data_IF_382373454288
#
_entry.id   IF_382373454288
#
_cell.length_a   1.000
_cell.length_b   1.000
_cell.length_c   1.000
_cell.angle_alpha   90.00
_cell.angle_beta   90.00
_cell.angle_gamma   90.00
#
_symmetry.space_group_name_H-M   'P 1'
#
loop_
_entity.id
_entity.type
_entity.pdbx_description
1 polymer ?
#
# COMPACT_ATOMS: atom_id res chain seq x y z
N UNK A 1 -5.71 15.20 58.01
CA UNK A 1 -4.29 15.73 57.51
C UNK A 1 -3.59 14.58 57.16
N UNK A 2 -2.73 15.04 55.70
CA UNK A 2 -2.24 14.22 54.87
C UNK A 2 -2.79 13.31 54.27
N UNK A 3 -2.80 12.63 52.63
CA UNK A 3 -1.80 13.34 51.58
C UNK A 3 -1.38 12.48 50.70
N UNK A 4 -2.50 12.37 49.74
CA UNK A 4 -1.74 11.46 49.00
C UNK A 4 -2.45 12.41 47.31
N UNK A 5 -1.69 13.06 46.60
CA UNK A 5 -1.67 13.70 45.15
C UNK A 5 -1.69 12.37 44.29
N UNK A 6 -2.96 12.45 43.47
CA UNK A 6 -3.27 11.30 42.15
C UNK A 6 -2.26 12.30 41.15
N UNK A 7 -2.16 12.29 40.35
CA UNK A 7 -1.19 12.99 38.75
C UNK A 7 -2.45 12.46 37.77
N UNK A 8 -3.62 13.11 37.41
CA UNK A 8 -4.36 12.95 36.48
C UNK A 8 -3.94 13.74 35.32
N UNK A 9 -3.27 12.80 34.38
CA UNK A 9 -2.94 13.60 32.84
C UNK A 9 -4.72 13.77 32.00
N UNK A 10 -4.72 15.23 31.90
CA UNK A 10 -6.24 15.00 30.97
C UNK A 10 -5.97 13.91 29.79
N UNK A 11 -6.72 13.97 29.67
CA UNK A 11 -7.47 12.63 27.89
C UNK A 11 -7.85 13.54 26.93
N UNK A 12 -6.78 14.10 25.78
CA UNK A 12 -7.65 15.04 24.65
C UNK A 12 -8.74 14.09 23.76
N UNK A 13 -10.13 14.31 24.66
CA UNK A 13 -10.89 13.19 23.78
C UNK A 13 -11.38 14.04 22.64
N UNK A 14 -12.33 13.24 21.61
CA UNK A 14 -12.91 13.84 20.90
C UNK A 14 -13.23 15.54 19.43
N UNK A 15 -12.65 14.57 18.92
CA UNK A 15 -12.97 15.89 17.34
C UNK A 15 -14.44 15.15 17.20
N UNK A 16 -15.41 16.43 17.38
CA UNK A 16 -16.59 16.54 16.99
C UNK A 16 -17.53 15.99 16.89
N UNK A 17 -18.18 14.77 16.93
CA UNK A 17 -19.39 14.45 16.12
C UNK A 17 -20.70 15.96 16.23
N UNK A 18 -20.89 16.22 14.68
CA UNK A 18 -21.94 17.26 14.78
C UNK A 18 -23.21 16.49 14.70
N UNK A 19 -23.66 16.59 15.88
CA UNK A 19 -25.68 16.86 15.77
C UNK A 19 -26.00 17.94 15.12
N UNK A 20 -26.73 17.73 13.80
CA UNK A 20 -27.44 18.54 13.25
C UNK A 20 -28.67 18.62 13.49
N UNK A 21 -29.21 19.62 14.28
CA UNK A 21 -30.62 20.05 14.53
C UNK A 21 -31.23 20.50 13.76
N UNK A 22 -32.53 20.36 13.65
CA UNK A 22 -33.13 20.92 12.42
C UNK A 22 -32.78 22.67 12.29
N UNK A 23 -32.69 23.32 11.44
CA UNK A 23 -32.60 25.22 11.63
C UNK A 23 -31.06 25.39 12.28
N UNK A 24 -30.05 25.64 11.31
CA UNK A 24 -29.02 26.23 11.77
C UNK A 24 -28.87 27.88 10.46
N UNK A 25 -29.09 28.85 11.76
CA UNK A 25 -29.12 30.13 10.60
C UNK A 25 -27.97 30.62 9.75
N UNK A 26 -27.63 30.94 8.64
CA UNK A 26 -27.10 31.46 8.09
C UNK A 26 -25.95 31.63 8.54
N UNK A 27 -26.06 32.63 9.50
CA UNK A 27 -25.21 33.12 10.56
C UNK A 27 -24.22 32.27 11.43
N UNK A 28 -25.13 30.66 11.75
CA UNK A 28 -24.54 30.05 12.21
C UNK A 28 -23.84 28.81 11.33
N UNK A 29 -23.85 29.08 10.23
CA UNK A 29 -23.24 27.88 9.04
C UNK A 29 -21.78 29.19 8.62
N UNK A 30 -22.07 30.13 8.34
CA UNK A 30 -21.11 30.98 8.01
C UNK A 30 -20.16 31.40 9.36
N UNK A 31 -20.38 30.99 10.22
CA UNK A 31 -19.69 31.07 11.98
C UNK A 31 -18.83 29.60 12.11
N UNK A 32 -19.12 28.97 11.35
CA UNK A 32 -18.44 27.19 11.74
C UNK A 32 -18.11 27.04 10.22
N UNK A 33 -18.27 27.74 8.69
CA UNK A 33 -17.26 27.53 8.07
C UNK A 33 -16.05 28.35 8.16
N UNK A 34 -16.28 29.93 8.58
CA UNK A 34 -15.22 30.26 9.29
C UNK A 34 -14.09 29.85 10.31
N UNK A 35 -14.81 29.25 11.28
CA UNK A 35 -14.09 28.70 11.86
C UNK A 35 -13.01 27.28 11.84
N UNK A 36 -14.23 26.25 10.43
CA UNK A 36 -12.87 25.22 9.69
C UNK A 36 -11.86 26.24 8.99
N UNK A 37 -12.12 26.88 8.23
CA UNK A 37 -11.00 27.70 7.59
C UNK A 37 -10.05 28.17 8.81
N UNK A 38 -10.01 29.01 10.00
CA UNK A 38 -9.19 28.94 10.27
C UNK A 38 -8.62 28.10 11.35
N UNK A 39 -9.27 26.67 11.35
CA UNK A 39 -8.39 25.95 11.93
C UNK A 39 -7.66 25.20 10.97
N UNK A 40 -8.28 25.18 9.88
CA UNK A 40 -7.26 24.37 8.63
C UNK A 40 -5.85 25.78 8.21
N UNK A 41 -6.35 26.69 9.03
CA UNK A 41 -5.00 27.84 8.03
C UNK A 41 -4.20 27.52 9.75
N UNK A 42 -4.32 27.07 11.04
CA UNK A 42 -3.59 26.88 11.79
C UNK A 42 -3.27 25.29 11.81
N UNK A 43 -3.83 24.61 11.42
CA UNK A 43 -3.00 23.16 10.49
C UNK A 43 -1.96 23.22 9.61
N UNK A 44 -2.65 24.02 8.60
CA UNK A 44 -1.58 24.07 7.78
C UNK A 44 0.04 24.97 7.68
N UNK A 45 -0.48 26.09 8.57
CA UNK A 45 1.06 26.61 9.87
C UNK A 45 1.39 25.69 10.58
N UNK A 46 0.96 25.14 11.17
CA UNK A 46 1.87 23.59 11.72
C UNK A 46 2.32 22.82 11.38
N UNK A 47 1.83 22.33 9.83
CA UNK A 47 2.55 21.71 8.93
C UNK A 47 4.00 22.51 8.12
N UNK A 48 4.44 23.51 8.60
CA UNK A 48 5.38 24.38 7.13
C UNK A 48 5.08 25.20 6.17
N UNK A 49 3.89 24.87 5.87
CA UNK A 49 2.99 25.13 4.47
C UNK A 49 3.12 26.55 4.45
N UNK A 50 3.69 27.29 3.34
CA UNK A 50 3.40 28.87 3.19
C UNK A 50 2.36 29.25 2.29
N UNK A 51 1.92 29.81 2.48
CA UNK A 51 0.92 30.89 2.47
C UNK A 51 1.37 31.25 0.76
N UNK A 52 0.43 31.22 0.00
CA UNK A 52 1.14 31.83 -1.87
C UNK A 52 0.17 32.52 -1.89
N UNK A 53 0.80 34.02 -1.93
CA UNK A 53 -0.15 34.51 -2.95
C UNK A 53 -0.69 34.79 -4.49
N UNK A 54 -2.07 34.79 -4.58
CA UNK A 54 -2.28 34.38 -6.39
C UNK A 54 -1.75 35.36 -6.85
N UNK A 55 -0.70 36.67 -6.54
CA UNK A 55 -0.31 37.35 -6.92
C UNK A 55 1.21 36.95 -8.37
N UNK A 56 1.88 35.86 -7.21
CA UNK A 56 2.63 35.55 -7.29
C UNK A 56 2.50 34.10 -8.53
N UNK A 57 1.94 33.55 -8.76
CA UNK A 57 1.18 32.52 -9.35
C UNK A 57 0.67 32.99 -11.20
N UNK A 58 0.96 32.64 -12.07
CA UNK A 58 0.39 32.62 -12.83
C UNK A 58 -0.31 31.01 -13.76
N UNK A 59 -1.45 30.89 -13.55
CA UNK A 59 -2.47 29.97 -13.69
C UNK A 59 -2.36 29.58 -15.05
N UNK A 60 -1.82 28.29 -15.20
CA UNK A 60 -2.23 28.05 -16.52
C UNK A 60 -3.22 26.86 -16.98
N UNK A 61 -3.18 25.91 -17.69
CA UNK A 61 -4.22 25.01 -17.97
C UNK A 61 -4.78 23.79 -17.65
N UNK A 62 -6.20 23.72 -17.81
CA UNK A 62 -6.41 22.12 -16.41
C UNK A 62 -5.61 20.86 -16.71
N UNK A 63 -4.96 20.05 -15.59
CA UNK A 63 -4.17 18.55 -15.94
C UNK A 63 -5.49 18.06 -16.16
N UNK A 64 -6.61 18.09 -14.96
CA UNK A 64 -7.37 17.26 -14.88
C UNK A 64 -8.43 17.70 -13.95
N UNK A 65 -9.38 16.93 -14.39
CA UNK A 65 -11.12 17.58 -12.88
C UNK A 65 -11.57 15.92 -12.85
N UNK A 66 -11.84 16.06 -11.58
CA UNK A 66 -12.60 15.04 -10.65
C UNK A 66 -13.46 15.11 -9.79
N UNK A 67 -13.70 14.21 -8.83
CA UNK A 67 -14.84 14.58 -7.95
C UNK A 67 -14.34 15.02 -6.82
N UNK A 68 -13.35 15.19 -6.77
CA UNK A 68 -12.49 15.84 -5.26
C UNK A 68 -11.83 17.30 -5.80
N UNK A 69 -11.97 17.49 -6.68
CA UNK A 69 -11.24 19.16 -7.35
C UNK A 69 -10.75 19.30 -8.59
N UNK A 70 -10.45 20.37 -8.96
CA UNK A 70 -9.87 20.57 -10.25
C UNK A 70 -8.37 20.76 -10.23
N UNK A 71 -7.24 19.96 -11.03
CA UNK A 71 -5.69 20.15 -11.15
C UNK A 71 -5.47 20.77 -12.17
N UNK A 72 -4.52 22.34 -11.92
CA UNK A 72 -4.38 23.22 -12.78
C UNK A 72 -2.91 23.40 -12.85
N UNK A 73 -1.83 23.43 -14.25
CA UNK A 73 -0.64 23.83 -14.02
C UNK A 73 -0.85 25.09 -13.51
N UNK A 74 0.99 25.69 -12.87
CA UNK A 74 0.76 27.14 -12.25
C UNK A 74 1.88 27.21 -12.63
N UNK A 75 2.50 28.16 -13.04
CA UNK A 75 4.05 28.73 -12.53
C UNK A 75 4.04 29.82 -11.32
N UNK A 76 4.98 29.33 -10.38
CA UNK A 76 5.29 30.22 -9.32
C UNK A 76 6.44 31.16 -9.66
N UNK A 77 6.64 32.64 -9.37
CA UNK A 77 7.31 33.53 -9.52
C UNK A 77 9.10 32.76 -9.43
N UNK A 78 9.10 32.41 -8.24
CA UNK A 78 10.06 31.53 -7.26
C UNK A 78 10.46 30.09 -7.30
N UNK A 79 9.33 29.59 -7.73
CA UNK A 79 9.40 27.73 -7.63
C UNK A 79 8.96 27.25 -8.83
N UNK A 80 8.88 27.91 -9.91
CA UNK A 80 8.89 27.42 -11.26
C UNK A 80 7.34 26.77 -11.28
N UNK A 81 7.40 25.55 -12.24
CA UNK A 81 6.18 24.77 -12.21
C UNK A 81 5.39 24.39 -11.01
N UNK A 82 4.11 24.33 -10.85
CA UNK A 82 3.33 23.51 -9.95
C UNK A 82 2.03 23.29 -10.57
N UNK A 83 1.79 22.25 -10.02
CA UNK A 83 -0.08 21.84 -9.76
C UNK A 83 -0.40 22.59 -9.00
N UNK A 84 -1.41 23.15 -9.01
CA UNK A 84 -2.62 23.95 -8.21
C UNK A 84 -3.82 22.43 -8.01
N UNK A 85 -4.03 22.04 -6.79
CA UNK A 85 -5.14 21.13 -7.04
C UNK A 85 -6.36 22.14 -6.14
N UNK A 86 -7.43 22.46 -6.51
CA UNK A 86 -8.18 23.28 -5.87
C UNK A 86 -9.34 22.33 -6.16
N UNK A 87 -10.11 22.51 -4.74
CA UNK A 87 -11.03 22.19 -3.89
C UNK A 87 -12.16 23.23 -4.10
N UNK A 88 -12.88 23.03 -4.25
CA UNK A 88 -14.36 23.47 -4.93
C UNK A 88 -14.84 23.54 -3.57
N UNK A 89 -15.00 24.24 -2.41
CA UNK A 89 -16.35 24.12 -1.51
C UNK A 89 -17.16 24.65 -2.36
N UNK A 90 -18.17 23.94 -2.02
CA UNK A 90 -19.66 23.87 -2.77
C UNK A 90 -20.40 25.20 -2.19
N UNK A 91 -20.41 25.83 -3.45
CA UNK A 91 -20.71 27.70 -2.83
C UNK A 91 -22.41 27.63 -2.32
N UNK A 92 -22.06 27.89 -0.64
CA UNK A 92 -23.00 27.56 0.26
C UNK A 92 -23.96 29.29 -0.21
N UNK A 93 -24.67 29.18 -1.26
CA UNK A 93 -25.30 30.32 -1.48
C UNK A 93 -26.76 29.71 -0.76
N UNK A 94 -27.15 29.77 0.47
CA UNK A 94 -28.25 29.97 1.79
C UNK A 94 -29.46 30.82 0.74
N UNK A 95 -30.58 30.24 0.03
CA UNK A 95 -31.23 30.74 -0.37
C UNK A 95 -32.25 30.71 0.39
N UNK A 96 -32.58 31.82 0.98
CA UNK A 96 -33.73 31.77 2.27
C UNK A 96 -35.26 31.07 1.93
N UNK A 97 -34.96 30.71 0.98
CA UNK A 97 -36.64 30.11 0.20
C UNK A 97 -36.44 28.62 -0.34
N UNK A 98 -34.90 27.84 0.02
CA UNK A 98 -34.95 26.59 -0.31
C UNK A 98 -36.36 25.25 0.45
N UNK A 99 -36.43 24.70 -0.31
CA UNK A 99 -37.43 23.71 -0.28
C UNK A 99 -37.00 22.62 0.83
N UNK A 100 -37.88 21.49 1.60
CA UNK A 100 -37.32 20.60 2.51
C UNK A 100 -36.44 19.42 0.99
N UNK A 101 -36.87 19.08 0.21
CA UNK A 101 -36.09 18.27 -0.68
C UNK A 101 -34.60 19.53 -1.10
N UNK A 102 -34.34 20.35 -1.51
CA UNK A 102 -33.46 21.74 -1.83
C UNK A 102 -32.52 21.28 -0.32
N UNK A 103 -33.56 21.69 0.63
CA UNK A 103 -32.24 21.29 1.96
C UNK A 103 -31.36 20.10 1.90
N UNK A 104 -33.01 18.88 1.66
CA UNK A 104 -31.56 17.34 1.90
C UNK A 104 -30.67 17.32 0.75
N UNK A 105 -30.85 17.86 -0.36
CA UNK A 105 -29.60 17.69 -1.84
C UNK A 105 -28.17 18.73 -0.97
N UNK A 106 -29.00 19.90 -0.25
CA UNK A 106 -27.85 20.53 0.54
C UNK A 106 -27.15 20.41 1.57
N UNK A 107 -27.84 19.00 2.34
CA UNK A 107 -27.40 18.41 3.63
C UNK A 107 -26.29 17.28 3.25
N UNK A 108 -26.67 16.88 1.56
CA UNK A 108 -25.40 15.76 1.07
C UNK A 108 -24.74 16.95 0.81
N UNK A 109 -24.72 17.69 -0.35
CA UNK A 109 -23.57 18.14 -0.54
C UNK A 109 -22.75 19.11 0.26
N UNK A 110 -23.03 19.52 1.83
CA UNK A 110 -22.43 19.63 2.80
C UNK A 110 -21.66 18.99 3.47
N UNK A 111 -22.56 17.46 3.91
CA UNK A 111 -21.64 16.66 3.90
C UNK A 111 -20.61 16.40 2.77
N UNK A 112 -20.86 16.04 1.46
CA UNK A 112 -19.44 15.88 0.76
C UNK A 112 -18.36 17.08 0.72
N UNK A 113 -18.71 18.49 1.58
CA UNK A 113 -17.68 19.58 1.34
C UNK A 113 -16.53 19.22 2.59
N UNK A 114 -17.61 18.45 3.96
CA UNK A 114 -16.79 18.36 5.15
C UNK A 114 -15.90 17.46 4.83
N UNK A 115 -16.25 15.73 4.52
CA UNK A 115 -15.34 15.30 3.82
C UNK A 115 -13.97 15.66 2.68
N UNK A 116 -14.54 16.66 1.61
CA UNK A 116 -13.52 17.21 1.14
C UNK A 116 -12.32 17.71 1.79
N UNK A 117 -12.82 18.22 2.67
CA UNK A 117 -11.54 19.05 3.28
C UNK A 117 -11.15 18.59 4.64
N UNK A 118 -11.95 17.44 5.43
CA UNK A 118 -11.06 16.62 6.02
C UNK A 118 -9.81 15.68 5.03
N UNK A 119 -10.18 15.43 3.92
CA UNK A 119 -9.22 14.64 2.89
C UNK A 119 -8.30 15.91 2.65
N UNK A 120 -8.39 17.08 2.34
CA UNK A 120 -7.33 18.32 2.27
C UNK A 120 -6.95 18.47 3.38
N UNK A 121 -7.05 18.41 4.68
CA UNK A 121 -6.49 18.68 5.84
C UNK A 121 -5.58 16.83 6.09
N UNK A 122 -5.66 16.17 5.58
CA UNK A 122 -4.87 14.88 6.02
C UNK A 122 -4.16 14.64 4.46
N UNK A 123 -4.02 15.29 3.27
CA UNK A 123 -3.39 15.41 2.37
C UNK A 123 -2.38 16.60 3.00
N UNK A 124 -2.79 17.64 3.54
CA UNK A 124 -1.83 19.07 3.50
C UNK A 124 -0.68 18.34 4.71
N UNK A 125 -0.99 17.77 5.61
CA UNK A 125 -0.61 17.38 6.91
C UNK A 125 0.22 16.45 6.68
N UNK A 126 0.10 15.62 5.31
CA UNK A 126 1.28 14.52 4.87
C UNK A 126 1.97 15.08 4.59
N UNK A 127 1.47 15.94 3.42
CA UNK A 127 2.76 16.79 2.96
C UNK A 127 3.95 17.48 3.22
N UNK A 128 2.84 17.89 4.86
CA UNK A 128 4.27 18.64 5.80
C UNK A 128 4.95 17.97 6.56
N UNK A 129 4.19 16.58 6.50
CA UNK A 129 4.96 15.69 7.45
C UNK A 129 6.01 14.70 6.81
N UNK A 130 6.43 14.80 5.39
CA UNK A 130 6.96 14.12 3.91
C UNK A 130 8.07 15.48 4.00
N UNK A 131 8.05 17.01 4.17
CA UNK A 131 8.72 17.98 3.91
C UNK A 131 9.75 17.69 3.18
N UNK A 132 10.68 16.84 4.35
CA UNK A 132 11.88 16.10 4.54
C UNK A 132 12.52 15.05 3.09
N UNK A 133 11.34 14.29 2.51
CA UNK A 133 11.43 13.91 2.18
C UNK A 133 11.79 13.74 0.92
N UNK A 134 13.28 13.65 -0.26
CA UNK A 134 13.77 14.17 -1.16
C UNK A 134 13.15 12.86 -2.58
N UNK A 135 12.08 12.37 -2.00
CA UNK A 135 11.14 11.24 -3.14
C UNK A 135 9.83 11.42 -3.48
N UNK A 136 9.50 12.19 -2.49
CA UNK A 136 7.62 12.94 -2.63
C UNK A 136 7.86 14.18 -3.02
N UNK A 137 6.53 14.28 -3.65
CA UNK A 137 6.46 15.48 -3.99
C UNK A 137 5.92 16.67 -2.72
N UNK A 138 6.14 17.21 -2.53
CA UNK A 138 6.35 17.94 -1.08
C UNK A 138 5.21 19.33 -1.56
N UNK A 139 4.11 19.75 -0.78
CA UNK A 139 3.29 20.62 -0.63
C UNK A 139 3.88 21.92 -0.78
N UNK A 140 4.27 23.00 -1.55
CA UNK A 140 4.93 24.13 -1.67
C UNK A 140 4.12 25.32 -0.87
N UNK A 141 2.77 25.34 -0.44
CA UNK A 141 2.08 26.02 -0.05
C UNK A 141 0.53 25.82 -0.46
N UNK A 142 -0.07 26.63 0.02
CA UNK A 142 -1.92 26.98 0.33
C UNK A 142 -2.05 28.42 -0.54
N UNK A 143 -3.03 28.64 -1.63
CA UNK A 143 -3.17 29.25 -2.45
C UNK A 143 -4.97 29.48 -1.75
N UNK A 144 -5.12 30.14 -1.72
CA UNK A 144 -6.31 31.12 -1.05
C UNK A 144 -6.41 32.22 -2.53
N UNK A 145 -7.57 31.61 -3.34
CA UNK A 145 -7.38 32.04 -4.93
C UNK A 145 -9.25 32.41 -4.83
N UNK A 146 -9.78 33.61 -5.37
CA UNK A 146 -11.00 34.28 -6.29
C UNK A 146 -10.83 33.73 -7.51
N UNK A 147 -11.27 32.57 -7.12
CA UNK A 147 -11.10 31.57 -9.03
C UNK A 147 -11.88 32.61 -10.23
N UNK A 148 -11.52 32.83 -10.93
CA UNK A 148 -11.86 33.23 -12.35
C UNK A 148 -13.54 32.32 -12.35
N UNK A 149 -13.42 30.98 -12.51
CA UNK A 149 -14.16 30.20 -12.53
C UNK A 149 -15.20 29.53 -11.24
N UNK A 150 -15.44 30.24 -10.47
CA UNK A 150 -16.46 30.10 -9.14
C UNK A 150 -16.75 31.33 -8.07
N UNK A 151 -17.77 31.46 -7.88
CA UNK A 151 -18.51 32.34 -7.03
C UNK A 151 -18.17 32.25 -5.77
N UNK A 152 -17.41 31.01 -5.21
CA UNK A 152 -16.99 31.06 -3.80
C UNK A 152 -15.72 30.73 -3.82
N UNK A 153 -15.37 30.47 -2.13
CA UNK A 153 -13.72 30.31 -1.94
C UNK A 153 -13.26 29.04 -2.02
N UNK A 154 -12.39 29.09 -2.98
CA UNK A 154 -11.82 27.85 -3.67
C UNK A 154 -10.31 27.58 -2.79
N UNK A 155 -9.94 26.59 -1.45
CA UNK A 155 -8.93 26.17 -1.04
C UNK A 155 -8.01 25.69 -2.38
N UNK A 156 -6.92 25.67 -2.73
CA UNK A 156 -6.04 24.71 -3.38
C UNK A 156 -4.58 24.67 -2.55
N UNK A 157 -4.48 23.87 -2.99
CA UNK A 157 -2.62 22.91 -2.74
C UNK A 157 -1.91 22.79 -3.49
N UNK A 158 -1.02 23.68 -3.60
CA UNK A 158 0.26 23.90 -4.61
C UNK A 158 1.08 22.59 -4.64
N UNK A 159 1.21 21.82 -5.20
CA UNK A 159 2.49 20.80 -5.18
C UNK A 159 3.27 21.16 -6.71
N UNK A 160 4.66 20.32 -6.43
CA UNK A 160 5.39 20.29 -8.08
C UNK A 160 5.00 19.61 -8.96
N UNK A 161 5.05 20.20 -10.00
CA UNK A 161 4.31 19.81 -11.27
C UNK A 161 5.28 18.40 -11.41
N UNK A 162 4.81 17.11 -11.84
CA UNK A 162 5.38 16.24 -12.10
C UNK A 162 5.01 15.49 -13.05
N UNK A 163 6.13 15.65 -14.56
CA UNK A 163 5.27 14.82 -15.81
C UNK A 163 5.45 13.12 -15.66
N UNK A 164 4.19 12.62 -15.87
CA UNK A 164 4.23 11.10 -15.71
C UNK A 164 4.08 10.25 -14.68
N UNK A 165 3.53 10.74 -13.45
CA UNK A 165 3.55 9.99 -12.12
C UNK A 165 2.27 10.16 -11.95
N UNK A 166 1.68 8.90 -11.34
CA UNK A 166 0.83 8.32 -10.32
C UNK A 166 0.75 8.97 -9.00
N UNK A 167 0.05 10.20 -8.75
CA UNK A 167 0.49 11.02 -7.65
C UNK A 167 -0.24 9.97 -6.34
N UNK A 168 0.54 10.03 -4.89
CA UNK A 168 -0.64 9.89 -3.73
C UNK A 168 -2.12 10.22 -3.71
N UNK A 169 -2.30 11.48 -4.30
CA UNK A 169 -3.72 11.90 -4.69
C UNK A 169 -4.56 11.03 -5.38
N UNK A 170 -4.23 10.54 -6.35
CA UNK A 170 -4.76 9.34 -7.46
C UNK A 170 -4.88 8.22 -6.59
N UNK A 171 -4.05 7.84 -5.41
CA UNK A 171 -4.26 6.53 -5.08
C UNK A 171 -5.65 7.16 -3.75
N UNK A 172 -5.37 8.30 -3.21
CA UNK A 172 -6.25 8.83 -2.13
C UNK A 172 -7.96 8.46 -3.18
N UNK A 173 -8.09 9.11 -4.30
CA UNK A 173 -9.28 9.44 -5.50
C UNK A 173 -9.47 7.85 -5.41
N UNK A 174 -9.19 7.23 -5.72
CA UNK A 174 -9.29 5.83 -6.16
C UNK A 174 -9.84 4.85 -5.12
N UNK A 175 -8.95 5.03 -3.74
CA UNK A 175 -9.74 4.59 -2.44
C UNK A 175 -10.73 5.17 -1.34
N UNK A 176 -10.55 6.30 -2.42
CA UNK A 176 -11.87 7.08 -1.85
C UNK A 176 -13.27 6.91 -2.44
N UNK A 177 -13.10 6.10 -3.55
CA UNK A 177 -14.39 5.49 -4.35
C UNK A 177 -14.67 4.09 -3.64
N UNK A 178 -13.77 3.16 -2.93
CA UNK A 178 -13.58 1.94 -2.06
C UNK A 178 -13.84 2.51 -0.87
N UNK A 179 -14.58 3.22 -0.40
CA UNK A 179 -15.29 4.30 0.51
C UNK A 179 -16.11 2.78 1.59
N UNK A 180 -15.00 2.16 2.49
CA UNK A 180 -15.29 2.05 4.30
C UNK A 180 -14.02 1.43 4.47
N UNK A 181 -13.12 0.66 3.93
CA UNK A 181 -12.58 0.10 4.84
C UNK A 181 -11.08 0.12 5.06
N UNK A 182 -10.20 0.93 4.67
CA UNK A 182 -8.85 1.80 5.41
C UNK A 182 -8.82 2.87 5.81
N UNK A 183 -8.60 3.36 6.98
CA UNK A 183 -8.72 4.69 7.62
C UNK A 183 -7.18 5.16 6.78
N UNK A 184 -7.58 6.55 6.70
CA UNK A 184 -6.33 7.34 5.99
C UNK A 184 -5.06 6.94 6.49
N UNK A 185 -5.40 7.86 7.91
CA UNK A 185 -4.19 7.66 8.31
C UNK A 185 -3.60 6.69 8.74
N UNK A 186 -4.00 5.50 8.50
CA UNK A 186 -3.59 4.29 9.04
C UNK A 186 -2.55 4.13 7.40
N UNK A 187 -3.36 4.61 6.62
CA UNK A 187 -2.47 4.16 5.16
C UNK A 187 -1.23 5.03 5.65
N UNK A 188 -1.06 6.28 5.81
CA UNK A 188 -0.47 7.09 5.84
C UNK A 188 0.92 6.81 6.81
N UNK A 189 0.37 5.96 7.88
CA UNK A 189 1.52 5.56 8.77
C UNK A 189 2.33 4.25 7.94
N UNK A 190 0.92 3.40 8.14
CA UNK A 190 2.03 2.11 7.13
C UNK A 190 3.10 2.86 5.79
N UNK A 191 2.88 3.71 5.11
CA UNK A 191 3.63 4.73 4.12
C UNK A 191 4.93 5.09 5.27
N UNK A 192 4.82 6.28 6.25
CA UNK A 192 5.90 6.46 6.96
C UNK A 192 7.14 4.97 7.37
N UNK A 193 6.17 4.41 8.01
CA UNK A 193 6.84 3.31 8.63
C UNK A 193 8.16 2.37 7.37
N UNK A 194 7.24 2.24 5.94
CA UNK A 194 7.88 1.83 5.12
C UNK A 194 9.43 2.72 4.44
N UNK A 195 8.80 3.99 4.32
CA UNK A 195 10.10 4.87 3.99
C UNK A 195 10.98 4.68 4.89
N UNK A 196 10.92 4.53 5.95
CA UNK A 196 12.12 4.61 7.29
C UNK A 196 12.46 2.98 7.85
N UNK A 197 12.23 2.21 6.83
CA UNK A 197 12.93 0.85 7.10
C UNK A 197 13.81 0.78 6.13
N UNK A 198 14.65 -0.09 6.30
CA UNK A 198 15.83 -0.56 5.66
C UNK A 198 15.83 -1.17 4.53
N UNK A 199 16.27 -0.79 3.06
CA UNK A 199 16.43 -2.06 1.95
C UNK A 199 17.25 -3.45 2.90
N UNK A 200 16.50 -4.36 2.29
CA UNK A 200 17.14 -5.60 2.94
C UNK A 200 17.49 -7.37 1.64
N UNK A 201 17.62 -7.98 2.20
CA UNK A 201 17.85 -8.78 1.51
C UNK A 201 17.30 -10.53 1.92
N UNK A 202 16.39 -10.60 0.95
CA UNK A 202 15.87 -11.97 0.88
C UNK A 202 16.91 -13.23 0.03
N UNK A 203 17.30 -14.32 0.96
CA UNK A 203 17.95 -15.21 0.05
C UNK A 203 16.95 -16.00 0.73
N UNK A 204 16.84 -17.38 -1.49
CA UNK A 204 16.02 -18.16 -1.61
C UNK A 204 16.42 -19.33 -0.89
N UNK A 205 15.84 -20.28 -0.34
CA UNK A 205 16.19 -21.43 0.36
C UNK A 205 15.81 -22.45 -0.71
N UNK A 206 14.47 -23.06 -0.65
CA UNK A 206 14.19 -23.84 -1.48
C UNK A 206 12.73 -23.85 -2.09
N UNK A 207 12.57 -24.71 -3.26
CA UNK A 207 11.09 -24.95 -3.27
C UNK A 207 10.40 -25.84 -2.37
N UNK A 208 8.95 -25.87 -2.28
CA UNK A 208 8.54 -26.42 -1.26
C UNK A 208 6.54 -26.28 -1.09
N UNK A 209 6.08 -27.78 -1.16
CA UNK A 209 4.91 -28.35 -1.02
C UNK A 209 4.20 -28.19 0.54
N UNK A 210 3.25 -26.58 0.51
CA UNK A 210 2.55 -25.93 1.65
C UNK A 210 1.48 -26.97 1.83
N UNK A 211 0.68 -26.85 2.98
CA UNK A 211 -0.63 -27.39 3.23
C UNK A 211 -1.56 -27.25 2.09
N UNK A 212 -2.46 -28.16 1.73
CA UNK A 212 -3.25 -28.55 0.78
C UNK A 212 -2.55 -28.20 -0.62
N UNK A 213 -1.30 -28.46 -0.75
CA UNK A 213 -0.48 -28.99 -2.12
C UNK A 213 0.01 -27.56 -2.66
N UNK A 214 -0.45 -26.38 -2.37
CA UNK A 214 0.24 -25.15 -2.73
C UNK A 214 2.09 -25.27 -3.16
N UNK A 215 2.03 -24.61 -4.21
CA UNK A 215 3.74 -25.05 -4.45
C UNK A 215 4.56 -23.81 -4.13
N UNK A 216 5.38 -23.62 -3.55
CA UNK A 216 5.83 -22.26 -2.70
C UNK A 216 7.83 -22.05 -3.00
N UNK A 217 7.88 -20.74 -3.21
CA UNK A 217 9.79 -20.69 -2.67
C UNK A 217 9.81 -20.40 -1.72
N UNK A 218 10.27 -21.10 -0.88
CA UNK A 218 10.30 -20.40 0.83
C UNK A 218 11.99 -19.86 0.87
N UNK A 219 12.08 -18.57 1.50
CA UNK A 219 13.08 -18.07 2.02
C UNK A 219 13.64 -18.63 3.44
N UNK A 220 14.89 -18.69 3.70
CA UNK A 220 15.52 -18.43 4.68
C UNK A 220 15.52 -17.79 5.97
N UNK A 221 14.62 -16.58 5.98
CA UNK A 221 13.88 -16.20 6.86
C UNK A 221 13.52 -14.94 6.86
N UNK A 222 12.82 -13.87 7.57
CA UNK A 222 12.54 -13.00 7.12
C UNK A 222 13.73 -11.69 8.13
N UNK A 223 14.84 -10.87 7.42
CA UNK A 223 15.73 -10.33 7.84
C UNK A 223 15.37 -9.35 8.95
N UNK A 224 15.91 -9.14 9.81
CA UNK A 224 15.80 -7.96 10.91
C UNK A 224 14.85 -6.57 10.49
N UNK A 225 14.87 -5.99 9.04
CA UNK A 225 14.43 -4.58 8.74
C UNK A 225 13.03 -5.47 8.50
N UNK A 226 12.45 -6.25 8.12
CA UNK A 226 11.13 -7.10 7.82
C UNK A 226 10.45 -7.42 9.11
N UNK A 227 11.87 -7.94 9.59
CA UNK A 227 10.88 -7.91 11.11
C UNK A 227 10.28 -6.80 12.16
N UNK A 228 11.04 -5.52 12.15
CA UNK A 228 11.09 -4.89 12.80
C UNK A 228 9.76 -3.93 12.32
N UNK A 229 9.83 -4.02 10.43
CA UNK A 229 8.72 -3.05 9.78
C UNK A 229 7.35 -3.94 10.45
N UNK A 230 7.48 -5.40 10.74
CA UNK A 230 6.28 -5.98 10.69
C UNK A 230 6.10 -5.49 12.22
N UNK A 231 6.50 -6.01 13.69
CA UNK A 231 6.64 -5.68 14.64
C UNK A 231 6.19 -4.17 14.68
N UNK A 232 6.84 -3.42 14.19
CA UNK A 232 6.04 -2.03 14.33
C UNK A 232 4.69 -1.99 13.74
N UNK A 233 4.42 -2.23 12.67
CA UNK A 233 3.32 -2.16 11.85
C UNK A 233 1.97 -2.89 12.94
N UNK A 234 2.32 -3.80 13.72
CA UNK A 234 1.46 -4.81 14.93
C UNK A 234 1.39 -3.63 15.73
N UNK A 235 2.55 -3.39 16.43
CA UNK A 235 2.32 -2.55 17.28
C UNK A 235 1.61 -0.88 17.69
N UNK A 236 1.87 -0.39 16.80
CA UNK A 236 0.83 0.95 15.50
C UNK A 236 -0.44 0.81 15.82
N UNK A 237 -0.72 -0.41 14.82
CA UNK A 237 -2.63 -0.55 14.59
C UNK A 237 -3.02 -1.64 15.04
N UNK A 238 -3.88 -1.74 16.15
CA UNK A 238 -4.43 -2.66 16.90
C UNK A 238 -5.86 -3.10 15.76
N UNK A 239 -5.73 -1.86 14.81
CA UNK A 239 -6.97 -2.24 13.81
C UNK A 239 -6.44 -3.37 12.73
N UNK A 240 -5.32 -3.63 12.44
CA UNK A 240 -5.02 -4.20 11.87
C UNK A 240 -5.60 -6.18 11.79
N UNK A 241 -5.91 -6.65 10.88
CA UNK A 241 -6.53 -8.17 11.01
C UNK A 241 -5.07 -9.46 11.52
N UNK A 242 -5.63 -10.00 12.32
CA UNK A 242 -4.67 -10.87 12.77
C UNK A 242 -3.64 -11.55 11.78
N UNK A 243 -2.54 -11.98 12.36
CA UNK A 243 -1.63 -12.23 10.97
C UNK A 243 -1.70 -13.46 10.76
N UNK A 244 -2.05 -14.16 9.50
CA UNK A 244 -1.76 -14.91 9.27
C UNK A 244 -0.86 -16.26 9.28
N UNK A 245 -0.96 -17.79 9.58
CA UNK A 245 0.70 -18.32 9.67
C UNK A 245 1.25 -18.17 8.26
N UNK A 246 0.17 -18.43 7.09
CA UNK A 246 0.84 -17.74 6.08
C UNK A 246 2.29 -16.85 5.59
N UNK A 247 1.64 -15.98 6.23
CA UNK A 247 2.68 -14.69 5.99
C UNK A 247 3.40 -14.39 7.17
N UNK A 248 3.82 -15.03 8.43
CA UNK A 248 4.80 -14.92 9.21
C UNK A 248 5.92 -15.11 8.82
N UNK A 249 6.16 -15.77 7.94
CA UNK A 249 7.31 -16.24 6.86
C UNK A 249 7.35 -15.77 5.45
N UNK A 250 8.56 -15.76 5.28
CA UNK A 250 8.65 -15.30 3.60
C UNK A 250 8.97 -16.19 3.07
N UNK A 251 7.59 -16.38 1.89
CA UNK A 251 7.40 -17.04 0.52
C UNK A 251 7.11 -16.40 -0.11
N UNK A 252 7.07 -17.13 -1.55
CA UNK A 252 5.99 -16.60 -2.86
C UNK A 252 5.12 -17.88 -3.28
N UNK A 253 4.04 -17.68 -3.28
CA UNK A 253 2.90 -18.72 -3.84
C UNK A 253 3.33 -18.58 -5.24
N UNK A 254 3.65 -19.90 -5.97
CA UNK A 254 4.05 -20.00 -7.59
C UNK A 254 3.13 -21.06 -7.88
N UNK A 255 2.67 -21.58 -7.43
CA UNK A 255 1.01 -22.39 -8.38
C UNK A 255 0.50 -23.19 -7.44
N UNK A 256 -0.88 -23.59 -7.62
CA UNK A 256 -1.76 -24.43 -6.77
C UNK A 256 -2.60 -25.21 -7.76
N UNK A 257 -3.00 -26.39 -6.35
CA UNK A 257 -4.07 -27.28 -7.25
C UNK A 257 -5.30 -26.97 -8.06
N UNK A 258 -5.30 -27.41 -9.37
CA UNK A 258 -6.61 -27.22 -9.72
C UNK A 258 -7.68 -27.84 -9.47
N UNK A 259 -9.05 -27.39 -9.02
CA UNK A 259 -9.90 -27.67 -8.25
C UNK A 259 -10.32 -28.44 -7.80
N UNK A 260 -10.82 -29.85 -9.10
CA UNK A 260 -10.79 -30.76 -9.05
C UNK A 260 -9.52 -31.74 -8.71
N UNK A 261 -7.89 -31.31 -8.62
CA UNK A 261 -7.24 -32.08 -8.30
C UNK A 261 -6.97 -32.61 -6.73
N UNK A 262 -6.62 -33.43 -6.48
CA UNK A 262 -5.79 -33.77 -5.22
C UNK A 262 -4.34 -34.13 -5.29
N UNK A 263 -3.23 -34.28 -4.26
CA UNK A 263 -1.88 -35.29 -4.59
C UNK A 263 -2.57 -36.13 -3.95
N UNK A 264 -1.61 -37.25 -4.52
CA UNK A 264 -1.49 -39.07 -4.22
C UNK A 264 -0.69 -38.88 -2.89
N UNK A 265 -0.15 -39.88 -2.66
CA UNK A 265 1.08 -40.31 -1.70
C UNK A 265 2.56 -40.05 -2.72
N UNK A 266 2.46 -40.92 -3.64
CA UNK A 266 3.30 -40.79 -4.61
C UNK A 266 3.73 -39.73 -5.41
N UNK A 267 2.65 -38.64 -5.63
CA UNK A 267 2.99 -37.21 -6.48
C UNK A 267 3.49 -37.21 -5.29
N UNK A 268 3.01 -36.82 -3.93
CA UNK A 268 3.95 -35.93 -3.41
C UNK A 268 5.43 -35.96 -3.03
N UNK A 269 5.42 -37.28 -2.88
CA UNK A 269 6.82 -37.93 -3.01
C UNK A 269 7.50 -37.33 -3.85
N UNK A 270 6.88 -37.37 -5.26
CA UNK A 270 7.79 -37.14 -6.67
C UNK A 270 8.14 -35.71 -6.19
N UNK A 271 7.13 -34.47 -6.23
CA UNK A 271 7.07 -33.37 -5.93
C UNK A 271 8.07 -32.73 -4.95
N UNK A 272 8.22 -33.92 -3.73
CA UNK A 272 9.30 -33.16 -2.71
C UNK A 272 10.42 -33.61 -3.30
N UNK A 273 10.61 -34.37 -4.39
CA UNK A 273 11.68 -34.73 -4.74
C UNK A 273 12.55 -33.55 -5.80
N UNK A 274 11.38 -33.54 -5.99
CA UNK A 274 11.61 -32.41 -7.82
C UNK A 274 12.07 -30.68 -6.74
N UNK A 275 11.51 -30.76 -5.47
CA UNK A 275 11.51 -29.51 -4.64
C UNK A 275 13.23 -29.16 -4.33
N UNK A 276 13.78 -30.72 -3.55
CA UNK A 276 14.48 -30.42 -3.03
C UNK A 276 16.06 -30.66 -4.36
N UNK A 277 15.59 -30.76 -5.53
CA UNK A 277 16.45 -31.44 -6.37
C UNK A 277 16.90 -29.87 -7.02
N UNK A 278 15.90 -29.51 -7.56
CA UNK A 278 15.69 -27.63 -8.18
C UNK A 278 16.20 -27.07 -6.70
N UNK A 279 15.85 -27.18 -5.83
CA UNK A 279 16.22 -26.42 -4.43
C UNK A 279 17.73 -26.06 -4.67
N UNK A 280 18.02 -27.58 -4.26
CA UNK A 280 19.85 -27.58 -4.08
C UNK A 280 20.58 -26.43 -4.66
N UNK A 281 20.65 -26.30 -6.04
CA UNK A 281 21.17 -25.10 -6.66
C UNK A 281 20.69 -23.66 -5.86
N UNK A 282 20.42 -23.50 -5.14
CA UNK A 282 20.33 -21.95 -3.65
C UNK A 282 21.30 -22.26 -3.22
N UNK A 283 22.00 -23.25 -2.72
CA UNK A 283 23.13 -23.89 -1.79
C UNK A 283 24.17 -24.41 -2.23
N UNK A 284 24.24 -24.71 -3.21
CA UNK A 284 25.54 -25.18 -4.22
C UNK A 284 25.90 -24.43 -4.74
N UNK A 285 25.45 -22.87 -5.16
CA UNK A 285 25.80 -22.15 -6.14
C UNK A 285 27.19 -21.31 -5.24
N UNK A 286 28.45 -21.29 -5.56
CA UNK A 286 29.35 -20.27 -4.94
C UNK A 286 28.96 -18.39 -4.23
N UNK A 287 27.72 -18.31 -5.23
CA UNK A 287 27.26 -17.16 -5.24
C UNK A 287 25.61 -17.55 -5.09
N UNK A 288 24.93 -18.08 -4.14
CA UNK A 288 23.41 -18.19 -4.02
C UNK A 288 22.60 -16.72 -4.32
N UNK A 289 21.71 -16.90 -5.26
CA UNK A 289 20.67 -15.61 -5.40
C UNK A 289 20.67 -14.79 -4.25
N UNK A 290 20.64 -13.85 -4.42
CA UNK A 290 20.36 -12.74 -3.64
C UNK A 290 18.78 -11.72 -3.81
N UNK A 291 17.94 -11.64 -3.33
CA UNK A 291 17.15 -10.43 -3.80
C UNK A 291 16.98 -9.05 -2.69
N UNK A 292 17.45 -8.44 -3.23
CA UNK A 292 16.86 -6.88 -2.73
C UNK A 292 15.66 -6.00 -2.81
N UNK A 293 15.30 -6.25 -1.15
CA UNK A 293 14.06 -5.46 -1.18
C UNK A 293 14.23 -4.32 -0.86
N UNK A 294 13.79 -3.51 -1.63
CA UNK A 294 13.99 -1.85 -1.74
C UNK A 294 12.82 -1.12 -1.42
N UNK A 295 11.70 -2.26 -1.88
CA UNK A 295 10.21 -0.96 -2.18
C UNK A 295 9.06 -2.24 -1.26
N UNK A 296 8.27 -1.68 -0.80
CA UNK A 296 6.96 -2.72 -0.35
C UNK A 296 5.75 -2.19 -1.53
N UNK A 297 4.72 -2.75 -1.79
CA UNK A 297 3.73 -2.29 -2.42
C UNK A 297 2.25 -2.42 -1.36
N UNK A 298 1.46 -1.25 -1.28
CA UNK A 298 0.02 -1.60 -0.70
C UNK A 298 -0.68 -1.75 -2.07
N UNK A 299 -1.43 -3.05 -1.78
CA UNK A 299 -2.29 -3.66 -2.76
C UNK A 299 -3.65 -3.91 -2.41
N UNK A 300 -4.60 -2.70 -3.23
CA UNK A 300 -5.81 -3.42 -3.70
C UNK A 300 -6.08 -4.59 -4.19
N UNK A 301 -6.78 -5.50 -3.83
CA UNK A 301 -7.20 -6.47 -5.09
C UNK A 301 -8.35 -7.57 -5.26
N UNK A 302 -8.46 -7.67 -6.28
CA UNK A 302 -9.97 -8.79 -6.12
C UNK A 302 -9.74 -10.30 -6.09
N UNK A 303 -8.43 -10.72 -6.61
CA UNK A 303 -8.07 -11.52 -5.83
C UNK A 303 -6.76 -12.12 -4.83
N UNK A 304 -7.26 -13.12 -4.58
CA UNK A 304 -6.13 -13.69 -3.28
C UNK A 304 -4.38 -13.48 -3.87
N UNK A 305 -4.42 -13.76 -5.11
CA UNK A 305 -3.51 -14.31 -5.97
C UNK A 305 -2.60 -13.35 -6.79
N UNK A 306 -2.91 -11.89 -6.54
CA UNK A 306 -3.12 -10.57 -6.84
C UNK A 306 -2.77 -10.07 -8.46
N UNK A 307 -3.47 -11.44 -8.93
CA UNK A 307 -3.53 -11.11 -11.02
C UNK A 307 -4.80 -10.36 -11.00
N UNK A 308 -5.67 -9.63 -10.13
CA UNK A 308 -6.61 -8.85 -10.18
C UNK A 308 -6.43 -7.77 -9.77
N UNK A 309 -5.53 -6.70 -9.94
CA UNK A 309 -5.12 -5.64 -8.81
C UNK A 309 -6.04 -4.12 -9.14
N UNK A 310 -6.72 -3.86 -8.03
CA UNK A 310 -8.04 -2.36 -8.03
C UNK A 310 -7.02 -1.39 -8.18
N UNK A 311 -5.81 -1.23 -7.35
CA UNK A 311 -5.26 0.33 -6.88
C UNK A 311 -3.84 -0.52 -6.78
N UNK A 312 -3.01 0.05 -6.43
CA UNK A 312 -1.17 -0.35 -6.00
C UNK A 312 -0.28 0.88 -5.74
N UNK A 313 0.33 0.94 -4.85
CA UNK A 313 1.34 2.02 -4.41
C UNK A 313 2.40 1.47 -4.21
N UNK A 314 3.62 2.00 -4.54
CA UNK A 314 5.22 1.55 -4.31
C UNK A 314 5.31 2.39 -3.66
N UNK A 315 6.08 1.83 -2.30
CA UNK A 315 6.76 2.93 -1.36
C UNK A 315 8.22 2.09 -1.65
N UNK A 316 9.70 2.95 -2.13
CA UNK A 316 10.72 2.59 -1.69
C UNK A 316 10.94 2.93 -0.39
N UNK A 317 12.00 1.61 0.11
CA UNK A 317 12.60 1.56 1.46
C UNK A 317 13.41 2.66 1.66
N UNK A 318 14.44 2.96 2.85
CA UNK A 318 15.88 3.48 2.75
C UNK A 318 16.78 3.20 1.94
N UNK A 319 17.22 3.94 1.84
CA UNK A 319 18.69 3.71 0.60
C UNK A 319 19.49 3.14 1.44
N UNK A 320 19.78 2.37 2.75
CA UNK A 320 20.79 1.81 3.09
C UNK A 320 20.01 0.46 3.05
N UNK A 321 21.17 -0.39 2.73
CA UNK A 321 20.88 -1.98 2.55
C UNK A 321 21.12 -2.88 3.89
N UNK A 322 20.51 -3.36 4.39
CA UNK A 322 20.64 -4.34 5.57
C UNK A 322 20.68 -5.42 4.78
N UNK A 323 22.17 -6.21 4.76
CA UNK A 323 22.97 -7.39 4.29
C UNK A 323 22.41 -8.19 5.12
N UNK A 324 22.04 -8.12 6.67
CA UNK A 324 22.33 -9.11 7.65
C UNK A 324 21.78 -10.20 7.47
N UNK A 325 21.99 -11.29 7.91
CA UNK A 325 21.30 -12.51 7.54
C UNK A 325 19.96 -12.61 8.62
N UNK A 326 18.55 -13.34 8.62
CA UNK A 326 17.76 -13.92 9.21
C UNK A 326 18.66 -14.17 10.99
N UNK A 327 17.61 -13.55 12.04
CA UNK A 327 18.12 -14.41 12.98
C UNK A 327 18.18 -15.80 13.51
N UNK A 328 18.31 -16.18 14.40
CA UNK A 328 18.37 -17.60 14.41
C UNK A 328 16.96 -18.22 14.80
N UNK A 329 15.85 -17.36 15.52
CA UNK A 329 15.03 -17.90 15.49
C UNK A 329 14.13 -17.58 14.30
N UNK A 330 14.37 -16.65 13.14
CA UNK A 330 13.74 -16.88 12.36
C UNK A 330 13.90 -17.85 11.27
N UNK A 331 15.27 -18.08 11.26
CA UNK A 331 15.74 -19.57 10.36
C UNK A 331 15.12 -20.39 11.09
N UNK A 332 14.94 -21.18 12.59
CA UNK A 332 14.52 -21.79 12.83
C UNK A 332 12.79 -22.19 12.77
N UNK A 333 12.21 -20.87 12.59
CA UNK A 333 11.16 -20.98 12.09
C UNK A 333 10.49 -21.45 11.04
N UNK A 334 10.88 -21.05 9.88
CA UNK A 334 11.40 -21.58 8.31
C UNK A 334 11.76 -23.08 8.73
N UNK A 335 12.92 -23.83 9.05
CA UNK A 335 13.13 -25.19 9.28
C UNK A 335 12.35 -25.76 9.86
N UNK A 336 11.45 -25.43 10.99
CA UNK A 336 10.75 -25.88 11.35
C UNK A 336 9.27 -26.39 10.60
N UNK A 337 8.85 -25.20 9.70
CA UNK A 337 8.15 -25.38 8.36
C UNK A 337 8.58 -26.64 7.29
N UNK A 338 9.67 -26.43 7.17
CA UNK A 338 10.22 -27.25 6.08
C UNK A 338 10.34 -29.01 6.39
N UNK A 339 10.77 -29.35 8.12
CA UNK A 339 10.77 -30.27 8.51
C UNK A 339 9.37 -30.89 8.25
N UNK A 340 8.33 -30.32 8.53
CA UNK A 340 6.90 -30.66 8.79
C UNK A 340 7.01 -31.61 7.25
N UNK A 341 7.30 -31.12 6.57
CA UNK A 341 6.64 -31.67 5.02
C UNK A 341 7.58 -32.50 4.89
N UNK A 342 8.73 -32.94 5.63
CA UNK A 342 9.20 -34.26 5.35
C UNK A 342 8.73 -35.33 6.46
N UNK A 343 7.46 -35.38 7.31
CA UNK A 343 6.94 -35.78 7.92
C UNK A 343 6.20 -37.13 7.09
N UNK A 344 6.00 -38.25 6.78
CA UNK A 344 5.47 -39.51 6.58
C UNK A 344 4.09 -39.00 6.15
N UNK A 345 3.23 -38.28 7.33
CA UNK A 345 1.67 -38.04 7.48
C UNK A 345 1.44 -36.94 7.04
N UNK A 346 2.69 -36.28 6.73
CA UNK A 346 2.26 -34.72 6.21
C UNK A 346 1.56 -34.85 4.66
N UNK A 347 1.23 -35.72 4.11
CA UNK A 347 0.27 -36.28 2.79
C UNK A 347 -1.14 -36.17 3.36
N UNK A 348 -1.28 -36.18 4.35
CA UNK A 348 -2.84 -35.29 4.77
C UNK A 348 -2.89 -33.87 4.93
N UNK A 349 -2.02 -33.58 5.24
CA UNK A 349 -2.09 -31.94 4.89
C UNK A 349 -2.35 -31.28 3.67
N UNK A 350 -1.02 -31.73 2.76
CA UNK A 350 -0.57 -31.61 1.27
C UNK A 350 -1.70 -31.86 0.81
N UNK A 351 -2.61 -33.04 1.13
CA UNK A 351 -3.59 -33.52 -0.23
C UNK A 351 -5.12 -32.86 0.47
N UNK A 352 -5.35 -32.32 1.88
CA UNK A 352 -6.39 -31.49 2.11
C UNK A 352 -7.01 -30.74 0.79
N UNK A 353 -8.63 -30.64 1.24
CA UNK A 353 -9.15 -29.51 0.12
C UNK A 353 -8.88 -28.25 0.59
N UNK A 354 -9.06 -27.22 -0.05
CA UNK A 354 -8.72 -25.78 0.38
C UNK A 354 -8.09 -25.23 -0.78
N UNK A 355 -7.77 -23.93 -0.89
CA UNK A 355 -6.53 -23.18 -1.37
C UNK A 355 -6.34 -23.55 -2.77
N UNK A 356 -7.10 -24.04 -3.55
CA UNK A 356 -7.29 -24.44 -5.04
C UNK A 356 -7.46 -23.21 -5.61
N UNK A 357 -7.02 -23.20 -7.12
CA UNK A 357 -7.27 -22.33 -8.01
C UNK A 357 -8.33 -21.37 -7.88
N UNK A 358 -9.53 -21.93 -7.15
CA UNK A 358 -10.46 -20.58 -7.11
C UNK A 358 -10.35 -19.84 -5.88
N UNK A 359 -9.49 -20.73 -5.08
CA UNK A 359 -9.73 -20.03 -3.88
C UNK A 359 -8.79 -18.55 -4.17
N UNK A 360 -7.94 -18.44 -4.82
CA UNK A 360 -6.79 -17.63 -4.98
C UNK A 360 -7.51 -16.84 -6.46
N UNK A 361 -8.19 -17.01 -7.51
CA UNK A 361 -8.85 -16.97 -8.60
C UNK A 361 -10.06 -15.75 -8.22
N UNK A 362 -10.71 -16.93 -7.42
CA UNK A 362 -11.86 -16.17 -6.90
C UNK A 362 -12.29 -14.90 -6.74
N UNK A 363 -13.48 -13.86 -6.63
CA UNK A 363 -13.87 -12.83 -6.17
C UNK A 363 -13.62 -12.63 -4.55
N UNK A 364 -11.97 -12.25 -4.07
CA UNK A 364 -12.13 -11.87 -2.76
C UNK A 364 -11.57 -10.30 -3.04
N UNK A 365 -12.04 -9.37 -2.12
CA UNK A 365 -11.84 -8.01 -1.98
C UNK A 365 -10.87 -7.56 -0.78
N UNK A 366 -9.70 -7.42 -0.85
CA UNK A 366 -8.73 -7.64 0.34
C UNK A 366 -7.68 -6.25 -0.04
N UNK A 367 -6.97 -5.91 1.23
CA UNK A 367 -5.61 -5.19 1.16
C UNK A 367 -4.89 -5.82 1.68
N UNK A 368 -3.30 -5.53 1.26
CA UNK A 368 -1.88 -6.18 1.86
C UNK A 368 -1.09 -5.13 1.62
N UNK A 369 -0.13 -5.68 2.22
CA UNK A 369 1.56 -5.30 2.03
C UNK A 369 1.76 -5.91 1.70
N UNK A 370 2.69 -5.74 0.91
CA UNK A 370 3.78 -7.12 -0.05
C UNK A 370 5.47 -6.48 -0.60
N UNK A 371 5.89 -7.47 -0.72
CA UNK A 371 6.89 -7.28 -1.76
C UNK A 371 6.91 -7.50 -2.96
N UNK A 372 6.75 -7.15 -4.51
CA UNK A 372 6.79 -7.88 -5.23
C UNK A 372 7.92 -8.30 -5.75
N UNK A 373 8.14 -9.79 -6.58
CA UNK A 373 9.54 -10.02 -7.05
C UNK A 373 9.87 -9.44 -8.13
N UNK A 374 11.29 -8.87 -8.09
CA UNK A 374 11.34 -8.14 -9.14
C UNK A 374 10.95 -8.58 -10.68
N UNK A 375 10.89 -8.08 -11.26
CA UNK A 375 10.61 -8.50 -12.91
C UNK A 375 8.94 -8.53 -12.99
N UNK A 376 7.96 -8.80 -12.04
CA UNK A 376 6.74 -8.77 -11.80
C UNK A 376 5.83 -7.06 -12.29
N UNK A 377 6.73 -6.32 -12.44
CA UNK A 377 5.80 -5.06 -12.38
C UNK A 377 6.27 -4.59 -14.04
N UNK A 378 5.43 -4.41 -14.95
CA UNK A 378 5.62 -4.23 -16.32
C UNK A 378 6.26 -2.71 -16.23
N UNK A 379 6.51 -2.43 -15.21
CA UNK A 379 7.93 -0.56 -14.81
C UNK A 379 9.21 -1.15 -14.83
N UNK A 380 8.98 -2.24 -14.27
CA UNK A 380 10.52 -2.84 -14.37
C UNK A 380 10.95 -3.53 -16.09
N UNK A 381 10.22 -3.38 -16.71
CA UNK A 381 10.48 -3.95 -18.00
C UNK A 381 10.95 -2.31 -18.81
N UNK A 382 11.30 -1.29 -17.85
CA UNK A 382 12.12 0.19 -18.87
C UNK A 382 12.65 -0.37 -20.26
N UNK A 383 12.44 0.58 -21.18
CA UNK A 383 12.60 0.44 -22.75
C UNK A 383 14.36 1.12 -22.40
N UNK A 384 15.06 -0.13 -23.03
CA UNK A 384 16.40 0.08 -23.23
C UNK A 384 17.03 0.29 -22.18
N UNK A 385 17.96 -0.38 -22.05
CA UNK A 385 19.30 -0.32 -21.58
C UNK A 385 19.98 -1.86 -21.70
N UNK A 386 20.39 -2.39 -22.97
CA UNK A 386 21.39 -3.15 -22.92
C UNK A 386 22.37 -3.38 -22.48
N UNK A 387 22.98 -3.62 -21.39
CA UNK A 387 23.50 -3.18 -20.31
C UNK A 387 24.52 -4.47 -20.19
N UNK A 388 25.84 -5.00 -19.96
CA UNK A 388 26.29 -5.94 -19.49
C UNK A 388 26.14 -6.53 -17.96
N UNK A 389 25.57 -7.98 -18.09
CA UNK A 389 25.45 -8.59 -16.61
C UNK A 389 26.00 -8.23 -15.06
N UNK A 390 26.49 -7.60 -14.72
CA UNK A 390 27.12 -7.08 -13.05
C UNK A 390 26.21 -6.93 -12.07
N UNK A 391 25.31 -6.48 -12.27
CA UNK A 391 24.08 -6.02 -11.73
C UNK A 391 22.73 -6.32 -10.72
N UNK A 392 22.42 -6.51 -9.53
CA UNK A 392 21.32 -6.91 -9.17
C UNK A 392 19.85 -7.50 -10.03
N UNK A 393 19.76 -7.24 -11.37
CA UNK A 393 18.96 -7.37 -12.78
C UNK A 393 19.21 -8.41 -12.46
N UNK A 394 20.71 -9.09 -12.58
CA UNK A 394 20.92 -10.62 -13.13
C UNK A 394 20.64 -12.04 -11.83
N UNK A 395 20.56 -11.20 -10.55
CA UNK A 395 20.10 -12.43 -9.77
C UNK A 395 18.68 -12.48 -9.63
N UNK A 396 17.61 -11.82 -10.02
CA UNK A 396 16.05 -11.40 -10.06
C UNK A 396 16.10 -12.55 -11.61
N UNK A 397 16.74 -11.99 -12.91
CA UNK A 397 16.68 -12.82 -13.80
C UNK A 397 16.99 -14.03 -14.10
N UNK A 398 17.90 -14.98 -13.16
CA UNK A 398 18.56 -16.42 -12.85
C UNK A 398 17.17 -16.83 -11.87
N UNK A 399 16.79 -16.12 -10.97
CA UNK A 399 15.79 -16.74 -9.96
C UNK A 399 14.42 -17.12 -10.80
N UNK A 400 13.98 -15.69 -12.01
CA UNK A 400 12.96 -16.59 -12.70
C UNK A 400 13.46 -17.56 -13.70
N UNK A 401 13.90 -17.59 -14.38
CA UNK A 401 14.58 -18.76 -14.98
C UNK A 401 14.50 -20.05 -14.23
N UNK A 402 15.05 -20.02 -12.56
CA UNK A 402 15.01 -21.06 -12.02
C UNK A 402 13.05 -21.29 -11.90
N UNK A 403 12.57 -20.28 -10.86
CA UNK A 403 11.14 -20.52 -11.15
C UNK A 403 10.61 -21.46 -12.57
N UNK A 404 10.69 -20.45 -13.97
CA UNK A 404 10.46 -21.48 -14.97
C UNK A 404 10.33 -22.75 -15.38
N UNK A 405 12.03 -23.01 -15.17
CA UNK A 405 12.22 -24.38 -15.21
C UNK A 405 11.60 -25.39 -14.14
N UNK A 406 11.84 -25.21 -12.92
CA UNK A 406 11.18 -25.83 -11.42
C UNK A 406 9.34 -25.89 -12.88
N UNK A 407 8.78 -25.23 -12.72
CA UNK A 407 7.48 -25.61 -13.52
C UNK A 407 7.45 -26.32 -14.47
N UNK A 408 8.32 -26.06 -15.57
CA UNK A 408 8.30 -27.13 -16.69
C UNK A 408 8.67 -28.54 -16.47
N UNK A 409 9.38 -28.40 -15.33
CA UNK A 409 9.87 -30.13 -14.90
C UNK A 409 8.20 -30.46 -13.64
N UNK A 410 7.79 -29.61 -13.37
CA UNK A 410 6.24 -30.15 -12.21
C UNK A 410 5.28 -30.17 -13.37
N UNK A 411 5.00 -29.48 -14.35
CA UNK A 411 4.06 -29.90 -15.43
C UNK A 411 4.96 -31.21 -16.21
N UNK A 412 6.17 -31.65 -16.84
CA UNK A 412 6.04 -32.78 -17.15
C UNK A 412 6.18 -33.89 -16.38
N UNK A 413 6.40 -34.15 -15.15
CA UNK A 413 6.36 -34.68 -14.27
C UNK A 413 4.69 -35.18 -13.84
N UNK A 414 3.53 -33.87 -13.60
CA UNK A 414 2.49 -34.47 -13.38
C UNK A 414 1.54 -32.64 -14.03
N UNK A 415 1.20 -33.59 -15.58
CA UNK A 415 0.49 -33.19 -16.14
C UNK A 415 -0.84 -31.94 -15.95
N UNK A 416 -1.15 -30.95 -16.22
CA UNK A 416 -2.11 -30.32 -15.51
C UNK A 416 -2.49 -30.79 -14.06
N UNK A 417 -1.75 -30.72 -13.35
CA UNK A 417 -2.17 -30.99 -11.86
C UNK A 417 -2.40 -29.85 -11.15
N UNK A 418 -1.25 -28.67 -11.64
CA UNK A 418 -0.85 -27.06 -11.09
C UNK A 418 -1.35 -26.30 -11.77
N UNK A 419 -2.12 -25.36 -11.27
CA UNK A 419 -2.24 -23.51 -12.53
C UNK A 419 -1.42 -22.90 -11.07
N UNK A 420 -0.38 -22.57 -12.36
CA UNK A 420 0.76 -21.36 -12.43
C UNK A 420 -0.07 -19.74 -12.17
N UNK A 421 0.30 -19.49 -11.09
CA UNK A 421 0.23 -17.95 -10.81
C UNK A 421 0.99 -16.98 -11.81
N UNK A 422 0.41 -15.66 -12.44
CA UNK A 422 0.92 -15.27 -13.46
C UNK A 422 2.58 -14.48 -12.34
N UNK A 423 3.64 -14.33 -13.64
CA UNK A 423 4.64 -13.66 -13.24
C UNK A 423 4.42 -12.16 -12.55
N UNK A 424 3.56 -11.80 -13.03
CA UNK A 424 3.02 -10.59 -12.33
C UNK A 424 2.55 -10.02 -11.31
N UNK A 425 2.07 -11.43 -10.61
CA UNK A 425 1.29 -11.34 -9.15
C UNK A 425 2.45 -12.22 -8.26
N UNK A 426 3.69 -12.07 -8.65
CA UNK A 426 4.56 -13.20 -7.49
C UNK A 426 4.83 -12.41 -6.40
N UNK A 427 4.74 -12.44 -5.42
CA UNK A 427 5.15 -11.77 -4.07
C UNK A 427 5.58 -12.20 -3.29
N UNK A 428 5.87 -11.77 -2.09
CA UNK A 428 5.98 -11.93 -0.66
C UNK A 428 5.08 -11.09 0.43
N UNK A 429 4.18 -12.19 0.75
CA UNK A 429 3.64 -10.97 2.09
C UNK A 429 4.00 -10.12 2.82
N UNK A 430 3.80 -8.97 3.23
CA UNK A 430 4.62 -8.47 4.06
C UNK A 430 3.33 -8.70 5.59
N UNK A 431 2.27 -7.61 5.09
CA UNK A 431 1.54 -7.82 6.02
C UNK A 431 -0.44 -7.39 5.34
N UNK A 432 -0.93 -8.74 6.06
CA UNK A 432 -2.31 -8.19 5.49
C UNK A 432 -3.06 -6.80 6.40
N UNK A 433 -3.53 -6.29 5.20
CA UNK A 433 -4.24 -4.49 5.70
C UNK A 433 -5.50 -5.02 5.84
N UNK A 434 -6.08 -6.03 5.17
CA UNK A 434 -7.42 -5.73 5.09
C UNK A 434 -7.72 -7.25 4.97
N UNK A 435 -8.93 -7.96 5.62
CA UNK A 435 -9.66 -9.28 5.64
C UNK A 435 -10.74 -10.13 5.07
#
# INVERSE_FOLDING_TARGET
MAGQRSLLWPAVSSCTTVFMGPSLSERSLRQQLQRMALALLDVLRGCGLTYMSQADLTIGYVLGSGGFGTVTAATHATRGALAIKGIALVDAQIHTSATEDEAAEYVVRLQDSTYALDGLLAEARFAGRLADCRHLTTACGIVDHDGPFSSGSVFSLALPLISGGHTLATLMADCLDVRRRIPLDLLLDIVQQILEALSCVLRPRTFFVSWQGVLTLAFRGLPPALVELKAGLEAAHDSLPRENSGSRWPKVTLGVLGDARRLLPDQLERLNALCAEEGAAFQSSAEPPVIIVDRAAVVLYECRSLERVIAQTEVRFAASVDEAEPEAAERERVERILLEAADPDYWFAASRDGNREAHYRGTHLGATLVFPLPGASPADLGPGTAATPQGPGDAAAALRQRIAAFRERVDSELPAMYCWLSDASLHVTLRALMG
#
